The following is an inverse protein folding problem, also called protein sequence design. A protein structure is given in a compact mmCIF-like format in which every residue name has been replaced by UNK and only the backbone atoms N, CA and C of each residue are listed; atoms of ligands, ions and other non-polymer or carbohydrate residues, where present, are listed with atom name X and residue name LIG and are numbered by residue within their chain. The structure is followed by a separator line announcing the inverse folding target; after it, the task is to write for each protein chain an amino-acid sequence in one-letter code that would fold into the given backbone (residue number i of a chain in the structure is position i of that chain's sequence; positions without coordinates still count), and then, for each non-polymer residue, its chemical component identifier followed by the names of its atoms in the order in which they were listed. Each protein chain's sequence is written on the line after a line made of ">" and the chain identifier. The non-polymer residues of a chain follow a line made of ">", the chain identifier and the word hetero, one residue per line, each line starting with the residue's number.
data_IF_097503057915
#
_entry.id   IF_097503057915
#
_cell.length_a   1.000
_cell.length_b   1.000
_cell.length_c   1.000
_cell.angle_alpha   90.00
_cell.angle_beta   90.00
_cell.angle_gamma   90.00
#
_symmetry.space_group_name_H-M   'P 1'
#
loop_
_entity.id
_entity.type
_entity.pdbx_description
1 polymer ?
#
# COMPACT_ATOMS: atom_id res chain seq x y z
N UNK A 1 -11.46 -16.00 -10.52
CA UNK A 1 -10.96 -16.75 -9.77
C UNK A 1 -9.59 -17.87 -10.40
N UNK A 2 -9.98 -18.25 -11.75
CA UNK A 2 -8.97 -19.16 -12.82
C UNK A 2 -7.80 -18.57 -13.14
N UNK A 3 -7.87 -17.16 -13.07
CA UNK A 3 -6.28 -16.13 -13.29
C UNK A 3 -5.89 -16.73 -12.13
N UNK A 4 -6.14 -16.53 -11.04
CA UNK A 4 -5.30 -16.64 -9.61
C UNK A 4 -5.03 -17.95 -9.10
N UNK A 5 -5.89 -19.08 -9.67
CA UNK A 5 -5.79 -20.62 -9.66
C UNK A 5 -4.38 -20.63 -10.54
N UNK A 6 -4.56 -20.25 -12.16
CA UNK A 6 -3.83 -20.81 -12.80
C UNK A 6 -2.44 -19.90 -12.57
N UNK A 7 -2.01 -18.88 -12.15
CA UNK A 7 -1.34 -18.15 -10.87
C UNK A 7 0.13 -19.10 -10.02
N UNK A 8 -1.02 -19.73 -9.38
CA UNK A 8 -1.20 -20.39 -8.13
C UNK A 8 -1.15 -19.18 -6.84
N UNK A 9 -1.83 -18.30 -6.74
CA UNK A 9 -2.18 -17.54 -5.57
C UNK A 9 -2.98 -17.78 -5.18
N UNK A 10 -2.85 -18.02 -3.48
CA UNK A 10 -4.14 -18.25 -2.78
C UNK A 10 -4.65 -17.15 -2.15
N UNK A 11 -5.92 -17.27 -2.43
CA UNK A 11 -6.58 -15.69 -2.13
C UNK A 11 -7.13 -16.04 -1.25
N UNK A 12 -6.87 -15.06 -0.61
CA UNK A 12 -6.98 -15.19 1.37
C UNK A 12 -8.49 -14.63 1.45
N UNK A 13 -10.02 -15.65 2.33
CA UNK A 13 -10.83 -14.53 2.81
C UNK A 13 -10.71 -13.52 3.32
N UNK A 14 -11.06 -12.75 2.60
CA UNK A 14 -11.80 -11.30 3.49
C UNK A 14 -13.33 -10.97 3.80
N UNK A 15 -13.34 -10.75 4.71
CA UNK A 15 -14.88 -10.67 5.22
C UNK A 15 -14.77 -9.18 4.49
N UNK A 16 -16.27 -8.61 3.69
CA UNK A 16 -16.82 -7.10 3.43
C UNK A 16 -16.92 -6.43 4.50
N UNK A 17 -16.13 -4.47 3.62
CA UNK A 17 -16.48 -3.86 4.80
C UNK A 17 -15.71 -3.77 5.94
N UNK A 18 -14.67 -4.21 5.92
CA UNK A 18 -13.56 -4.93 6.79
C UNK A 18 -11.79 -4.36 6.59
N UNK A 19 -11.75 -2.96 6.07
CA UNK A 19 -10.77 -2.41 6.05
C UNK A 19 -9.72 -2.25 6.78
N UNK A 20 -9.71 -2.41 8.13
CA UNK A 20 -9.40 -2.38 9.41
C UNK A 20 -8.35 -4.03 9.06
N UNK A 21 -8.84 -4.78 9.07
CA UNK A 21 -8.10 -6.22 8.44
C UNK A 21 -6.86 -6.11 7.38
N UNK A 22 -7.13 -5.14 6.82
CA UNK A 22 -6.37 -5.30 5.22
C UNK A 22 -5.18 -4.52 5.35
N UNK A 23 -4.08 -5.22 5.44
CA UNK A 23 -2.77 -5.18 6.00
C UNK A 23 -1.96 -3.99 5.01
N UNK A 24 -2.63 -3.90 3.29
CA UNK A 24 -2.08 -2.85 2.78
C UNK A 24 -2.59 -1.63 3.19
N UNK A 25 -4.08 -1.75 4.07
CA UNK A 25 -4.30 -0.16 4.08
C UNK A 25 -3.45 1.02 5.01
N UNK A 26 -2.96 -0.17 5.82
CA UNK A 26 -1.78 0.55 6.93
C UNK A 26 -0.61 1.16 6.14
N UNK A 27 -0.37 0.30 4.97
CA UNK A 27 0.50 0.50 4.22
C UNK A 27 0.32 1.88 3.90
N UNK A 28 -0.66 1.85 2.92
CA UNK A 28 -1.57 3.37 2.11
C UNK A 28 -1.22 4.12 3.15
N UNK A 29 -1.98 3.97 4.74
CA UNK A 29 -1.80 5.03 5.69
C UNK A 29 -0.49 6.27 5.85
N UNK A 30 0.26 5.61 5.83
CA UNK A 30 1.80 5.73 5.97
C UNK A 30 2.48 6.38 4.70
N UNK A 31 2.19 6.03 3.83
CA UNK A 31 2.54 6.23 2.58
C UNK A 31 1.79 7.70 1.90
N UNK A 32 0.57 7.80 2.06
CA UNK A 32 -0.15 9.15 2.15
C UNK A 32 0.10 10.31 3.24
N UNK A 33 0.39 9.94 4.41
CA UNK A 33 1.01 10.79 5.33
C UNK A 33 2.63 11.04 4.89
N UNK A 34 3.30 10.47 4.88
CA UNK A 34 4.32 11.02 3.85
C UNK A 34 4.15 11.81 2.85
N UNK A 35 3.73 11.45 1.77
CA UNK A 35 3.37 12.33 0.31
C UNK A 35 2.79 13.30 0.99
N UNK A 36 1.95 13.35 1.90
CA UNK A 36 1.34 14.92 2.06
C UNK A 36 1.87 15.78 2.27
N UNK A 37 2.76 15.50 3.36
CA UNK A 37 3.38 15.89 4.15
C UNK A 37 4.72 17.13 2.77
N UNK A 38 5.16 16.27 2.10
CA UNK A 38 5.91 17.01 0.54
C UNK A 38 4.52 17.89 -0.38
N UNK A 39 3.57 18.02 0.27
CA UNK A 39 2.82 19.01 -0.51
C UNK A 39 2.47 19.51 -2.10
N UNK A 40 2.95 18.44 -2.86
CA UNK A 40 2.44 18.02 -3.99
C UNK A 40 1.77 19.20 -4.90
N UNK A 41 2.18 20.24 -5.57
CA UNK A 41 1.32 20.87 -6.69
C UNK A 41 0.63 20.31 -7.67
N UNK A 42 1.17 19.08 -8.43
CA UNK A 42 0.64 18.53 -9.58
C UNK A 42 0.64 17.40 -9.48
N UNK A 43 -0.17 16.25 -10.57
CA UNK A 43 0.09 15.36 -10.53
C UNK A 43 2.04 14.55 -10.70
N UNK A 44 2.56 15.00 -11.60
CA UNK A 44 4.09 14.82 -11.55
C UNK A 44 4.49 14.78 -10.29
N UNK A 45 4.72 15.96 -9.33
CA UNK A 45 4.83 15.58 -8.13
C UNK A 45 4.24 14.78 -7.42
N UNK A 46 3.15 14.62 -7.43
CA UNK A 46 2.62 14.00 -6.54
C UNK A 46 3.29 12.15 -6.90
N UNK A 47 3.29 11.74 -8.17
CA UNK A 47 3.88 10.56 -8.72
C UNK A 47 5.36 10.45 -8.31
N UNK A 48 5.85 11.58 -8.30
CA UNK A 48 7.20 11.71 -7.83
C UNK A 48 7.50 11.42 -6.45
N UNK A 49 6.99 11.82 -5.53
CA UNK A 49 6.79 11.87 -4.20
C UNK A 49 5.90 10.70 -3.66
N UNK A 50 5.53 9.91 -4.48
CA UNK A 50 4.81 8.61 -4.02
C UNK A 50 6.02 7.44 -4.16
N UNK A 51 6.76 7.70 -5.36
CA UNK A 51 7.90 6.70 -5.68
C UNK A 51 8.92 7.04 -4.71
N UNK A 52 9.52 7.86 -4.47
CA UNK A 52 10.53 8.06 -3.44
C UNK A 52 10.45 7.94 -2.08
N UNK A 53 8.56 8.57 -1.27
CA UNK A 53 8.39 7.25 0.03
C UNK A 53 8.09 6.29 -0.12
N UNK A 54 7.85 5.36 -0.99
CA UNK A 54 7.71 3.96 -1.10
C UNK A 54 9.21 3.60 -0.78
N UNK A 55 9.96 3.89 -1.82
CA UNK A 55 10.91 3.09 -1.71
C UNK A 55 12.01 3.30 -0.14
N UNK A 56 11.49 4.40 0.56
CA UNK A 56 11.98 4.41 2.12
C UNK A 56 11.40 3.79 2.85
N UNK A 57 9.93 2.92 2.41
CA UNK A 57 9.27 2.07 3.20
C UNK A 57 10.04 0.77 3.63
N UNK A 58 10.80 0.38 4.41
CA UNK A 58 11.90 -0.71 4.67
C UNK A 58 10.91 -1.64 4.65
N UNK A 59 11.00 -3.51 4.57
CA UNK A 59 10.27 -4.32 4.38
C UNK A 59 10.49 -4.77 5.83
N UNK A 60 11.38 -4.52 7.03
CA UNK A 60 10.81 -4.38 8.47
C UNK A 60 10.13 -3.55 8.74
N UNK A 61 9.42 -2.44 7.91
CA UNK A 61 7.96 -1.59 8.31
C UNK A 61 7.06 -2.47 8.04
N UNK A 62 7.33 -2.38 7.05
CA UNK A 62 5.70 -3.48 6.75
C UNK A 62 5.44 -4.93 7.28
N UNK A 63 6.63 -5.69 7.37
CA UNK A 63 6.46 -7.07 8.77
C UNK A 63 5.72 -6.28 10.12
N UNK A 64 5.80 -5.16 10.08
CA UNK A 64 4.89 -4.65 11.87
C UNK A 64 3.76 -4.23 11.50
N UNK A 65 2.98 -3.74 10.02
CA UNK A 65 1.90 -3.38 9.54
C UNK A 65 0.95 -4.88 9.15
N UNK A 66 1.47 -5.62 9.55
CA UNK A 66 0.63 -6.69 9.26
C UNK A 66 0.28 -7.51 10.93
#
# INVERSE_FOLDING_TARGET
>A
MEWFKNKHIQVLEWPSQSPDLNPIENLWKELKTAVHKCSPSNLTELELFCKEKWENISVSRCAKLI
#
